data_IF_964633300169
#
_entry.id   IF_964633300169
#
_cell.length_a   1.000
_cell.length_b   1.000
_cell.length_c   1.000
_cell.angle_alpha   90.00
_cell.angle_beta   90.00
_cell.angle_gamma   90.00
#
_symmetry.space_group_name_H-M   'P 1'
#
loop_
_entity.id
_entity.type
_entity.pdbx_description
1 polymer ?
#
# COMPACT_ATOMS: atom_id res chain seq x y z
N UNK A 1 5.54 5.43 4.12
CA UNK A 1 6.91 4.86 2.83
C UNK A 1 7.28 3.91 4.23
N UNK A 2 7.68 4.46 5.52
CA UNK A 2 7.65 3.59 6.13
C UNK A 2 7.22 2.42 6.30
N UNK A 3 5.69 2.12 6.50
CA UNK A 3 4.87 0.66 6.75
C UNK A 3 4.97 -0.23 5.47
N UNK A 4 4.93 0.67 4.31
CA UNK A 4 5.14 -0.25 3.16
C UNK A 4 6.42 -1.03 2.93
N UNK A 5 7.61 -0.11 3.40
CA UNK A 5 9.22 -0.36 3.30
C UNK A 5 9.33 -1.83 4.24
N UNK A 6 8.55 -1.38 5.37
CA UNK A 6 8.56 -2.70 6.54
C UNK A 6 7.92 -3.86 6.57
N UNK A 7 6.94 -3.49 5.49
CA UNK A 7 5.62 -4.70 5.47
C UNK A 7 6.36 -5.99 3.94
N UNK A 8 7.19 -5.04 3.33
CA UNK A 8 7.93 -5.39 2.08
C UNK A 8 9.25 -6.40 2.52
N UNK A 9 9.99 -5.82 3.59
CA UNK A 9 10.80 -6.45 3.98
C UNK A 9 10.33 -7.78 4.62
N UNK A 10 9.59 -7.41 5.60
CA UNK A 10 9.44 -8.43 5.95
C UNK A 10 7.97 -9.57 5.07
N UNK A 11 7.62 -9.05 4.34
CA UNK A 11 7.27 -10.52 3.04
C UNK A 11 8.18 -11.41 2.30
N UNK A 12 9.70 -10.53 1.55
CA UNK A 12 11.01 -11.34 1.59
C UNK A 12 11.35 -11.81 2.44
N UNK A 13 11.77 -11.54 3.59
CA UNK A 13 11.94 -12.74 4.80
C UNK A 13 11.11 -13.93 5.19
N UNK A 14 9.77 -13.71 4.31
CA UNK A 14 8.76 -14.82 4.54
C UNK A 14 8.56 -15.43 3.12
N UNK A 15 9.57 -15.01 2.58
CA UNK A 15 9.19 -16.13 1.31
C UNK A 15 7.94 -16.19 0.74
N UNK A 16 7.36 -14.90 0.72
CA UNK A 16 6.12 -14.61 0.63
C UNK A 16 5.89 -14.71 -1.32
N UNK A 17 5.05 -16.18 -1.86
CA UNK A 17 5.05 -15.85 -3.38
C UNK A 17 4.14 -14.80 -4.40
N UNK A 18 3.60 -13.96 -3.54
CA UNK A 18 3.18 -12.81 -4.18
C UNK A 18 3.75 -11.29 -3.28
N UNK A 19 4.86 -11.39 -3.15
CA UNK A 19 5.86 -10.53 -2.49
C UNK A 19 5.78 -9.15 -4.13
N UNK A 20 5.77 -9.75 -5.23
CA UNK A 20 6.01 -8.90 -6.38
C UNK A 20 4.92 -8.09 -7.35
N UNK A 21 3.61 -8.66 -6.73
CA UNK A 21 2.28 -8.15 -7.00
C UNK A 21 2.05 -7.10 -5.84
N UNK A 22 2.29 -7.70 -4.39
CA UNK A 22 2.09 -6.35 -3.19
C UNK A 22 2.53 -5.28 -3.24
N UNK A 23 4.09 -5.09 -3.62
CA UNK A 23 4.99 -4.09 -3.99
C UNK A 23 4.33 -3.22 -5.18
N UNK A 24 4.15 -3.92 -6.12
CA UNK A 24 3.14 -2.91 -7.21
C UNK A 24 1.69 -2.17 -6.40
N UNK A 25 0.94 -3.21 -5.81
CA UNK A 25 -0.35 -2.33 -5.46
C UNK A 25 0.37 -1.04 -4.46
N UNK A 26 1.50 -1.07 -3.66
CA UNK A 26 1.99 -0.03 -2.63
C UNK A 26 2.56 0.85 -3.69
N UNK A 27 3.56 0.48 -4.65
CA UNK A 27 3.79 1.78 -5.92
C UNK A 27 3.04 2.54 -6.41
N UNK A 28 1.59 1.28 -6.92
CA UNK A 28 0.49 2.41 -7.38
C UNK A 28 -0.28 3.12 -6.88
N UNK A 29 -0.40 2.75 -5.43
CA UNK A 29 -1.29 4.02 -4.53
C UNK A 29 -0.28 5.12 -3.98
N UNK A 30 1.50 5.02 -4.54
CA UNK A 30 1.84 6.00 -3.69
C UNK A 30 2.22 7.06 -5.00
N UNK A 31 2.00 6.72 -6.29
CA UNK A 31 2.31 7.46 -7.14
C UNK A 31 1.05 8.12 -7.89
N UNK A 32 -0.37 7.71 -7.21
CA UNK A 32 -1.61 8.00 -7.16
C UNK A 32 -1.53 9.47 -6.29
N UNK A 33 -0.88 8.94 -4.93
CA UNK A 33 -0.75 10.19 -4.07
C UNK A 33 -0.24 11.32 -4.12
N UNK A 34 1.16 10.90 -5.15
CA UNK A 34 1.92 11.91 -5.77
C UNK A 34 1.24 12.83 -6.66
N UNK A 35 0.61 11.91 -7.06
CA UNK A 35 -0.07 12.56 -8.62
C UNK A 35 -1.62 13.86 -8.18
N UNK A 36 -1.81 13.35 -7.25
CA UNK A 36 -2.76 14.50 -6.11
C UNK A 36 -2.03 15.34 -5.36
N UNK A 37 -1.43 14.91 -4.90
CA UNK A 37 -0.59 15.78 -3.99
C UNK A 37 -0.14 17.20 -4.91
N UNK A 38 0.22 16.90 -6.42
CA UNK A 38 1.16 17.39 -7.63
C UNK A 38 0.04 18.57 -8.04
N UNK A 39 -1.21 18.03 -8.28
CA UNK A 39 -2.40 18.96 -8.65
C UNK A 39 -2.80 20.11 -7.48
N UNK A 40 -2.40 18.96 -6.02
CA UNK A 40 -3.36 20.53 -5.27
C UNK A 40 -2.09 21.20 -5.39
N UNK A 41 -0.82 21.58 -5.25
CA UNK A 41 0.10 22.51 -5.49
C UNK A 41 -0.06 23.09 -6.11
N UNK A 42 -0.57 22.71 -7.52
CA UNK A 42 -0.75 23.68 -8.83
C UNK A 42 -2.15 24.48 -8.23
N UNK A 43 -2.96 24.34 -7.12
CA UNK A 43 -3.75 25.22 -7.34
C UNK A 43 -5.37 24.32 -7.68
N UNK A 44 -5.21 23.01 -8.13
CA UNK A 44 -6.19 22.29 -8.29
C UNK A 44 -7.00 21.71 -6.67
N UNK A 45 -8.01 22.57 -6.52
CA UNK A 45 -8.71 22.28 -4.68
C UNK A 45 -9.41 21.18 -5.00
N UNK A 46 -10.01 20.61 -5.68
CA UNK A 46 -10.89 19.36 -6.03
C UNK A 46 -9.64 18.29 -5.63
N UNK A 47 -8.47 18.21 -5.90
CA UNK A 47 -7.80 17.10 -5.58
C UNK A 47 -7.64 16.78 -4.13
N UNK A 48 -7.64 17.30 -3.25
CA UNK A 48 -7.88 17.00 -2.03
C UNK A 48 -8.99 15.87 -2.09
N UNK A 49 -10.19 16.46 -2.09
CA UNK A 49 -11.65 15.22 -2.09
C UNK A 49 -11.72 14.12 -3.11
N UNK A 50 -10.80 14.33 -4.07
CA UNK A 50 -10.35 13.35 -4.82
C UNK A 50 -9.08 12.09 -4.50
N UNK A 51 -8.53 12.66 -3.34
CA UNK A 51 -7.49 12.02 -2.58
C UNK A 51 -8.23 11.34 -1.65
N UNK A 52 -9.49 12.20 -0.60
CA UNK A 52 -10.01 11.43 0.84
C UNK A 52 -10.53 10.41 0.35
N UNK A 53 -11.12 10.44 -1.12
CA UNK A 53 -11.86 9.36 -1.44
C UNK A 53 -11.30 8.23 -2.19
N UNK A 54 -10.03 8.43 -2.23
CA UNK A 54 -9.17 7.48 -2.14
C UNK A 54 -8.65 6.45 -1.33
N UNK A 55 -7.86 7.70 -0.51
CA UNK A 55 -7.78 7.05 0.86
C UNK A 55 -8.40 5.97 1.64
N UNK A 56 -10.26 6.37 1.35
CA UNK A 56 -11.34 5.78 2.60
C UNK A 56 -11.43 4.48 1.68
N UNK A 57 -11.75 4.49 0.00
CA UNK A 57 -11.56 3.16 -0.60
C UNK A 57 -10.57 2.19 -0.74
N UNK A 58 -9.34 2.57 -0.56
CA UNK A 58 -8.22 2.05 -0.70
C UNK A 58 -7.65 1.46 0.51
N UNK A 59 -7.48 1.76 1.27
CA UNK A 59 -7.06 1.41 3.22
C UNK A 59 -7.54 -0.04 3.64
N UNK A 60 -8.73 0.34 3.83
CA UNK A 60 -9.78 -0.97 4.31
C UNK A 60 -9.73 -2.57 3.35
N UNK A 61 -9.60 -1.96 2.00
CA UNK A 61 -9.67 -3.09 0.92
C UNK A 61 -8.64 -3.73 0.29
N UNK A 62 -6.96 -2.49 1.05
CA UNK A 62 -5.47 -2.91 1.37
C UNK A 62 -5.88 -4.06 2.34
N UNK A 63 -5.86 -3.77 3.40
CA UNK A 63 -5.76 -4.20 4.85
C UNK A 63 -6.69 -5.39 4.50
N UNK A 64 -7.85 -5.83 3.86
CA UNK A 64 -8.58 -7.18 4.48
C UNK A 64 -8.54 -8.15 2.88
N UNK A 65 -7.58 -7.60 1.88
CA UNK A 65 -7.57 -8.12 0.61
C UNK A 65 -6.52 -8.44 0.60
N UNK A 66 -5.64 -7.74 0.86
CA UNK A 66 -3.88 -7.80 0.52
C UNK A 66 -3.21 -8.57 1.93
N UNK A 67 -3.61 -7.68 2.81
CA UNK A 67 -2.32 -7.54 4.14
C UNK A 67 -2.81 -9.31 4.56
N UNK A 68 -4.42 -9.38 5.10
CA UNK A 68 -4.31 -10.81 5.16
C UNK A 68 -3.76 -11.82 4.74
N UNK A 69 -3.75 -11.39 3.53
CA UNK A 69 -3.56 -12.81 2.35
C UNK A 69 -1.66 -13.06 2.84
N UNK A 70 -1.03 -12.88 3.74
CA UNK A 70 0.24 -12.95 3.84
C UNK A 70 0.43 -13.31 5.24
N UNK A 71 -0.66 -12.77 6.22
CA UNK A 71 -0.30 -13.40 7.44
C UNK A 71 -0.06 -15.10 8.20
N UNK A 72 -0.80 -16.14 7.33
CA UNK A 72 -0.20 -17.58 7.48
C UNK A 72 0.69 -17.67 7.03
N UNK A 73 1.64 -17.11 5.90
CA UNK A 73 3.16 -17.02 5.42
C UNK A 73 4.29 -16.38 6.61
N UNK A 74 3.93 -15.69 6.58
CA UNK A 74 4.67 -14.64 7.67
C UNK A 74 5.12 -15.49 9.18
N UNK A 75 3.75 -16.12 9.85
CA UNK A 75 3.38 -17.01 10.78
C UNK A 75 4.39 -18.07 10.76
N UNK A 76 3.93 -18.46 9.67
CA UNK A 76 5.04 -19.45 9.47
C UNK A 76 6.44 -19.82 9.44
N UNK A 77 6.67 -18.94 8.52
CA UNK A 77 8.25 -18.27 8.63
C UNK A 77 8.76 -17.46 9.97
N UNK A 78 8.06 -17.33 10.95
CA UNK A 78 8.51 -17.14 12.40
C UNK A 78 9.33 -15.29 12.02
N UNK A 79 8.48 -14.96 10.98
CA UNK A 79 8.88 -13.19 10.94
C UNK A 79 8.19 -12.50 12.01
N UNK A 80 8.36 -11.29 12.49
CA UNK A 80 7.91 -10.30 13.28
C UNK A 80 7.86 -9.54 12.80
#
# INVERSE_FOLDING_TARGET
MEHFSYEEMMLQEADYHLIEPHKKVHANFVSKMNMFQSRYNNGDNEALDELLNLLEGWLFRHIRLNDHGYVDSVKKAGVR
#
